data_IF_645141734575
#
_entry.id   IF_645141734575
#
_cell.length_a   1.000
_cell.length_b   1.000
_cell.length_c   1.000
_cell.angle_alpha   90.00
_cell.angle_beta   90.00
_cell.angle_gamma   90.00
#
_symmetry.space_group_name_H-M   'P 1'
#
loop_
_entity.id
_entity.type
_entity.pdbx_description
1 polymer ?
#
# COMPACT_ATOMS: atom_id res chain seq x y z
N UNK A 1 13.70 9.69 -13.18
CA UNK A 1 12.53 9.70 -13.20
C UNK A 1 12.14 10.17 -11.77
N UNK A 2 11.45 11.63 -11.81
CA UNK A 2 11.12 12.28 -10.35
C UNK A 2 9.51 11.89 -10.47
N UNK A 3 9.75 10.86 -10.12
CA UNK A 3 7.96 10.54 -9.30
C UNK A 3 7.82 11.43 -8.21
N UNK A 4 7.36 12.58 -8.66
CA UNK A 4 6.36 13.94 -7.40
C UNK A 4 5.12 13.35 -7.34
N UNK A 5 4.65 12.27 -6.48
CA UNK A 5 3.46 11.58 -6.18
C UNK A 5 2.32 12.97 -5.54
N UNK A 6 1.78 12.94 -6.84
CA UNK A 6 0.99 14.27 -6.97
C UNK A 6 0.16 13.92 -5.46
N UNK A 7 -0.28 15.05 -4.58
CA UNK A 7 -0.98 14.84 -3.18
C UNK A 7 -2.19 14.72 -3.83
N UNK A 8 -3.32 13.59 -3.68
CA UNK A 8 -4.48 13.72 -3.86
C UNK A 8 -5.34 14.22 -2.41
N UNK A 9 -6.36 15.18 -2.65
CA UNK A 9 -7.06 15.12 -1.31
C UNK A 9 -8.80 14.30 -1.52
N UNK A 10 -8.74 13.98 -0.70
CA UNK A 10 -10.21 13.44 -0.35
C UNK A 10 -10.93 13.89 0.80
N UNK A 11 -11.99 14.41 0.53
CA UNK A 11 -12.94 14.45 1.80
C UNK A 11 -14.19 13.23 2.19
N UNK A 12 -13.99 13.22 3.77
CA UNK A 12 -14.53 11.73 3.71
C UNK A 12 -15.64 12.53 4.81
N UNK A 13 -16.76 12.08 4.86
CA UNK A 13 -17.76 12.49 6.08
C UNK A 13 -18.13 11.31 7.02
N UNK A 14 -17.60 11.81 8.18
CA UNK A 14 -18.28 10.31 9.11
C UNK A 14 -19.40 11.14 9.80
N UNK A 15 -20.24 10.04 11.11
CA UNK A 15 -20.78 9.87 11.46
C UNK A 15 -20.88 10.88 12.65
N UNK A 16 -21.72 11.84 13.44
CA UNK A 16 -21.21 12.84 14.81
C UNK A 16 -20.26 11.70 15.41
N UNK A 17 -20.71 10.25 15.75
CA UNK A 17 -20.18 9.53 16.96
C UNK A 17 -18.61 9.23 16.54
N UNK A 18 -18.80 9.12 15.52
CA UNK A 18 -17.12 8.98 14.82
C UNK A 18 -16.26 10.10 14.48
N UNK A 19 -16.92 11.07 14.19
CA UNK A 19 -15.90 12.01 14.80
C UNK A 19 -15.39 12.38 15.99
N UNK A 20 -16.50 12.12 16.86
CA UNK A 20 -15.87 12.47 18.42
C UNK A 20 -15.01 11.81 19.18
N UNK A 21 -15.14 10.65 18.51
CA UNK A 21 -14.00 9.52 18.79
C UNK A 21 -12.71 9.65 18.38
N UNK A 22 -13.30 10.20 16.97
CA UNK A 22 -11.66 10.46 16.29
C UNK A 22 -10.80 11.67 17.22
N UNK A 23 -11.57 12.83 17.70
CA UNK A 23 -11.15 13.69 18.44
C UNK A 23 -10.78 13.66 19.28
N UNK A 24 -11.12 13.07 20.52
CA UNK A 24 -10.52 12.34 21.21
C UNK A 24 -9.57 11.21 21.39
N UNK A 25 -9.58 10.77 20.20
CA UNK A 25 -8.32 10.13 19.77
C UNK A 25 -6.71 11.13 19.79
N UNK A 26 -7.24 11.61 19.09
CA UNK A 26 -6.51 12.74 18.58
C UNK A 26 -5.78 13.77 20.06
N UNK A 27 -6.64 14.03 20.33
CA UNK A 27 -6.42 14.86 21.90
C UNK A 27 -5.73 13.93 22.88
N UNK A 28 -6.16 12.25 22.74
CA UNK A 28 -5.31 11.62 24.00
C UNK A 28 -3.84 11.36 23.27
N UNK A 29 -3.55 11.44 22.07
CA UNK A 29 -2.35 10.87 21.43
C UNK A 29 -1.77 11.77 20.92
N UNK A 30 -1.79 13.37 21.12
CA UNK A 30 -1.42 14.55 20.39
C UNK A 30 -1.18 14.74 18.62
N UNK A 31 -1.64 13.22 18.30
CA UNK A 31 -1.31 13.65 16.80
C UNK A 31 -2.52 14.34 15.61
N UNK A 32 -2.40 14.39 14.54
CA UNK A 32 -2.87 15.64 13.61
C UNK A 32 -4.42 14.20 13.04
N UNK A 33 -5.49 14.76 12.57
CA UNK A 33 -6.09 13.71 12.24
C UNK A 33 -6.02 13.46 11.31
N UNK A 34 -5.68 13.74 10.04
CA UNK A 34 -4.48 13.46 9.03
C UNK A 34 -4.04 12.36 9.39
N UNK A 35 -3.09 11.99 10.03
CA UNK A 35 -1.80 11.39 9.94
C UNK A 35 -2.77 9.82 10.75
N UNK A 36 -3.39 10.00 11.88
CA UNK A 36 -4.21 8.94 11.95
C UNK A 36 -5.70 7.98 11.03
N UNK A 37 -5.85 8.85 10.25
CA UNK A 37 -6.94 8.74 9.48
C UNK A 37 -5.94 7.62 8.18
N UNK A 38 -4.72 8.00 7.65
CA UNK A 38 -3.87 7.82 7.08
C UNK A 38 -3.36 6.84 7.43
N UNK A 39 -3.27 6.36 8.77
CA UNK A 39 -2.88 5.20 9.46
C UNK A 39 -3.96 4.07 9.26
N UNK A 40 -5.12 4.60 9.51
CA UNK A 40 -6.33 3.27 9.71
C UNK A 40 -6.30 3.28 8.29
N UNK A 41 -6.26 3.82 7.58
CA UNK A 41 -6.42 3.65 5.71
C UNK A 41 -5.43 2.72 5.47
N UNK A 42 -4.14 2.76 5.89
CA UNK A 42 -3.04 1.73 5.62
C UNK A 42 -3.03 0.26 6.51
N UNK A 43 -3.64 0.36 7.36
CA UNK A 43 -4.25 -0.85 7.92
C UNK A 43 -4.68 -1.46 7.61
N UNK A 44 -6.05 -0.99 6.84
CA UNK A 44 -7.06 -1.73 6.01
C UNK A 44 -6.31 -2.98 5.27
N UNK A 45 -6.80 -4.02 5.03
CA UNK A 45 -6.31 -5.54 4.17
C UNK A 45 -6.90 -4.35 2.79
N UNK A 46 -5.67 -4.76 1.65
CA UNK A 46 -5.74 -4.34 0.32
C UNK A 46 -6.64 -5.72 -0.38
N UNK A 47 -8.33 -5.03 -0.17
CA UNK A 47 -9.30 -5.75 -0.72
C UNK A 47 -8.90 -5.79 -2.19
N UNK A 48 -8.25 -6.68 -2.93
CA UNK A 48 -7.81 -6.99 -4.45
C UNK A 48 -8.87 -6.12 -5.46
N UNK A 49 -9.44 -4.97 -5.18
CA UNK A 49 -9.84 -3.97 -6.41
C UNK A 49 -8.72 -3.62 -7.22
N UNK A 50 -8.26 -4.67 -8.22
CA UNK A 50 -7.73 -4.60 -9.30
C UNK A 50 -7.30 -2.81 -9.61
N UNK A 51 -6.20 -2.47 -9.14
CA UNK A 51 -5.66 -1.45 -9.30
C UNK A 51 -5.71 -1.77 -10.83
N UNK A 52 -5.83 -0.92 -11.59
CA UNK A 52 -5.66 -0.92 -12.81
C UNK A 52 -3.87 -0.16 -13.32
N UNK A 53 -3.00 -0.59 -13.01
CA UNK A 53 -1.68 -0.56 -13.21
C UNK A 53 -1.39 -0.75 -14.00
N UNK A 54 -0.97 -0.30 -15.32
CA UNK A 54 -0.44 -0.72 -16.65
C UNK A 54 0.72 -0.26 -16.11
N UNK A 55 1.89 -1.70 -15.99
CA UNK A 55 3.15 -1.80 -16.12
C UNK A 55 3.47 -3.28 -15.67
N UNK A 56 3.28 -4.49 -15.75
CA UNK A 56 3.60 -5.03 -15.46
C UNK A 56 5.36 -5.53 -16.25
N UNK A 57 6.32 -5.17 -15.80
CA UNK A 57 8.02 -5.90 -16.69
C UNK A 57 7.85 -6.64 -15.45
N UNK A 58 7.62 -7.66 -15.60
CA UNK A 58 8.28 -8.91 -14.96
C UNK A 58 8.96 -9.68 -15.54
N UNK A 59 10.52 -8.81 -15.37
CA UNK A 59 11.55 -9.87 -16.24
C UNK A 59 11.90 -11.03 -15.34
N UNK A 60 11.39 -12.06 -15.95
CA UNK A 60 11.75 -13.70 -15.55
C UNK A 60 13.24 -14.09 -16.08
N UNK A 61 13.94 -13.88 -15.10
CA UNK A 61 15.23 -14.37 -15.46
C UNK A 61 15.52 -15.34 -15.31
N UNK A 62 15.70 -15.85 -16.38
CA UNK A 62 16.02 -17.22 -17.21
C UNK A 62 17.04 -17.68 -16.49
N UNK A 63 17.41 -18.45 -15.77
CA UNK A 63 18.62 -18.72 -15.02
C UNK A 63 18.95 -20.40 -15.84
N UNK A 64 19.01 -20.50 -17.08
CA UNK A 64 19.78 -22.19 -17.57
C UNK A 64 20.61 -22.25 -16.76
N UNK A 65 20.64 -23.22 -16.10
CA UNK A 65 22.14 -24.50 -15.25
C UNK A 65 21.93 -25.17 -16.03
N UNK A 66 22.43 -25.14 -17.75
CA UNK A 66 23.12 -26.68 -18.06
C UNK A 66 23.75 -27.46 -17.01
N UNK A 67 23.82 -28.52 -16.69
CA UNK A 67 24.16 -29.52 -15.92
C UNK A 67 24.91 -30.87 -16.77
N UNK A 68 25.71 -30.99 -17.61
CA UNK A 68 26.01 -32.20 -18.56
C UNK A 68 26.82 -32.77 -17.29
N UNK A 69 25.54 -34.10 -17.03
CA UNK A 69 26.48 -34.68 -16.28
C UNK A 69 27.43 -36.36 -17.31
N UNK A 70 28.81 -36.33 -17.62
CA UNK A 70 28.93 -37.05 -18.44
C UNK A 70 29.25 -38.39 -17.84
N UNK A 71 29.10 -39.62 -18.27
CA UNK A 71 29.12 -41.14 -18.21
C UNK A 71 29.74 -41.85 -17.41
N UNK A 72 29.63 -42.98 -16.93
CA UNK A 72 29.94 -44.25 -16.60
C UNK A 72 29.22 -45.50 -16.71
N UNK A 73 29.30 -46.31 -18.12
CA UNK A 73 29.49 -47.82 -18.18
C UNK A 73 30.77 -48.33 -19.56
#
# INVERSE_FOLDING_TARGET
MNKKWAVKRITINLASTESEKLEQYCAITGRPATDIIRELIRSLPMSQAEVSQSSQVVFTKEVAHTQQSVSLG
#
